data_IF_140370069882
#
_entry.id   IF_140370069882
#
_cell.length_a   1.000
_cell.length_b   1.000
_cell.length_c   1.000
_cell.angle_alpha   90.00
_cell.angle_beta   90.00
_cell.angle_gamma   90.00
#
_symmetry.space_group_name_H-M   'P 1'
#
loop_
_entity.id
_entity.type
_entity.pdbx_description
1 polymer ?
#
# COMPACT_ATOMS: atom_id res chain seq x y z
N UNK A 1 12.56 6.18 -11.03
CA UNK A 1 12.28 5.76 -10.33
C UNK A 1 10.67 6.00 -8.93
N UNK A 2 10.14 5.42 -10.60
CA UNK A 2 8.32 6.21 -9.72
C UNK A 2 7.66 5.42 -8.93
N UNK A 3 8.46 4.14 -8.26
CA UNK A 3 6.78 3.54 -7.87
C UNK A 3 7.47 2.96 -6.12
N UNK A 4 8.23 3.36 -4.95
CA UNK A 4 8.25 3.11 -4.41
C UNK A 4 7.19 2.96 -2.79
N UNK A 5 6.42 4.15 -3.49
CA UNK A 5 4.93 3.20 -2.59
C UNK A 5 4.20 1.96 -2.86
N UNK A 6 4.39 1.37 -3.99
CA UNK A 6 3.22 0.54 -4.56
C UNK A 6 4.13 -0.80 -4.27
N UNK A 7 5.63 -0.88 -3.88
CA UNK A 7 6.02 -1.81 -3.71
C UNK A 7 6.28 -1.88 -1.86
N UNK A 8 5.95 -0.63 -1.34
CA UNK A 8 6.04 -0.56 0.20
C UNK A 8 4.40 -1.19 0.59
N UNK A 9 3.56 -0.91 -0.27
CA UNK A 9 2.13 -1.86 -0.15
C UNK A 9 2.07 -3.26 -0.60
N UNK A 10 2.83 -3.43 -1.69
CA UNK A 10 2.80 -5.11 -1.94
C UNK A 10 3.59 -5.79 -0.54
N UNK A 11 4.83 -5.81 -0.48
CA UNK A 11 5.33 -6.19 0.73
C UNK A 11 4.89 -6.39 1.73
N UNK A 12 3.30 -5.34 2.13
CA UNK A 12 2.78 -5.73 3.47
C UNK A 12 1.82 -6.34 3.60
N UNK A 13 1.22 -6.88 1.84
CA UNK A 13 0.25 -7.74 1.63
C UNK A 13 0.26 -8.79 1.74
N UNK A 14 -0.85 -9.67 1.94
CA UNK A 14 -0.71 -11.25 1.31
C UNK A 14 -0.55 -11.73 0.32
N UNK A 15 -0.03 -12.42 -0.26
CA UNK A 15 -0.33 -13.25 -1.27
C UNK A 15 -1.44 -13.68 -2.41
N UNK A 16 -2.34 -13.82 -0.80
CA UNK A 16 -3.99 -14.00 -1.50
C UNK A 16 -4.64 -12.60 -2.21
N UNK A 17 -4.00 -11.17 -1.46
CA UNK A 17 -4.32 -10.15 -1.43
C UNK A 17 -4.31 -9.99 -2.85
N UNK A 18 -5.67 -8.83 -3.30
CA UNK A 18 -5.05 -7.95 -4.50
C UNK A 18 -4.88 -6.87 -4.73
N UNK A 19 -3.66 -6.17 -4.87
CA UNK A 19 -3.27 -4.75 -5.09
C UNK A 19 -3.76 -4.18 -6.52
N UNK A 20 -4.95 -3.03 -6.01
CA UNK A 20 -5.20 -2.74 -7.49
C UNK A 20 -4.30 -1.05 -7.52
N UNK A 21 -4.57 -0.49 -8.52
CA UNK A 21 -4.75 1.03 -8.95
C UNK A 21 -5.89 1.32 -9.51
N UNK A 22 -6.57 2.50 -8.30
CA UNK A 22 -7.76 2.97 -9.01
C UNK A 22 -7.75 4.09 -9.65
N UNK A 23 -7.09 4.94 -9.33
CA UNK A 23 -6.63 6.31 -10.09
C UNK A 23 -5.71 7.14 -9.92
N UNK A 24 -5.03 8.12 -11.01
CA UNK A 24 -4.15 8.90 -9.77
C UNK A 24 -3.00 8.35 -9.47
N UNK A 25 -3.01 8.23 -8.39
CA UNK A 25 -2.13 8.00 -6.82
C UNK A 25 -2.71 7.21 -5.41
N UNK A 26 -4.02 6.76 -6.34
CA UNK A 26 -4.69 5.98 -5.15
C UNK A 26 -5.06 4.52 -5.70
N UNK A 27 -4.77 3.91 -4.47
CA UNK A 27 -4.53 2.44 -4.55
C UNK A 27 -5.51 1.71 -3.74
N UNK A 28 -6.26 0.53 -4.15
CA UNK A 28 -6.83 0.00 -3.78
C UNK A 28 -6.75 -1.88 -3.01
N UNK A 29 -6.49 -1.87 -2.07
CA UNK A 29 -6.52 -3.53 -1.73
C UNK A 29 -7.63 -4.40 -1.20
N UNK A 30 -8.00 -5.34 -1.72
CA UNK A 30 -8.91 -6.59 -1.96
C UNK A 30 -8.30 -7.52 -0.96
N UNK A 31 -8.56 -7.99 0.17
CA UNK A 31 -8.42 -8.68 1.13
C UNK A 31 -9.44 -10.34 1.39
N UNK A 32 -9.27 -11.18 0.04
CA UNK A 32 -9.69 -12.11 0.52
C UNK A 32 -10.52 -12.52 2.07
N UNK A 33 -11.24 -13.69 2.41
CA UNK A 33 -11.21 -14.26 4.03
C UNK A 33 -10.69 -13.44 4.90
N UNK A 34 -11.27 -11.88 4.90
CA UNK A 34 -10.55 -11.19 6.17
C UNK A 34 -11.42 -10.50 6.73
N UNK A 35 -12.13 -10.43 7.72
CA UNK A 35 -12.71 -9.45 8.86
C UNK A 35 -12.62 -8.49 8.80
N UNK A 36 -13.51 -7.35 8.90
CA UNK A 36 -12.96 -5.59 9.40
C UNK A 36 -11.78 -5.67 10.40
N UNK A 37 -12.02 -6.16 11.77
CA UNK A 37 -10.62 -5.74 12.43
C UNK A 37 -9.48 -6.36 12.37
N UNK A 38 -8.62 -7.67 11.21
CA UNK A 38 -8.13 -7.58 10.92
C UNK A 38 -7.78 -6.58 9.50
N UNK A 39 -8.74 -6.34 8.40
CA UNK A 39 -8.10 -5.13 7.48
C UNK A 39 -8.07 -4.03 8.47
N UNK A 40 -8.78 -3.79 9.22
CA UNK A 40 -8.14 -2.86 10.09
C UNK A 40 -7.05 -2.54 10.78
N UNK A 41 -6.35 -3.94 10.91
CA UNK A 41 -4.75 -4.26 11.80
C UNK A 41 -4.27 -3.81 10.76
N UNK A 42 -4.30 -4.61 9.32
CA UNK A 42 -3.50 -4.20 7.95
C UNK A 42 -3.80 -2.81 7.71
N UNK A 43 -4.80 -2.36 7.71
CA UNK A 43 -4.31 -0.64 7.17
C UNK A 43 -3.88 0.44 8.32
N UNK A 44 -3.70 0.23 9.57
CA UNK A 44 -2.92 0.91 10.45
C UNK A 44 -1.49 0.29 10.29
N UNK A 45 -0.84 -0.34 9.92
CA UNK A 45 0.47 -1.14 10.02
C UNK A 45 0.84 -0.54 8.09
N UNK A 46 0.07 -0.73 7.39
CA UNK A 46 0.21 -0.24 6.36
C UNK A 46 0.77 1.52 6.32
N UNK A 47 -0.08 2.43 7.04
CA UNK A 47 -0.15 3.95 7.60
C UNK A 47 1.23 4.21 8.22
N UNK A 48 1.19 2.97 9.29
CA UNK A 48 2.30 3.90 10.00
C UNK A 48 3.40 3.35 9.07
N UNK A 49 3.72 2.38 8.22
CA UNK A 49 4.77 1.98 7.37
C UNK A 49 4.86 3.49 6.41
N UNK A 50 3.88 4.13 5.95
CA UNK A 50 4.28 5.00 4.89
C UNK A 50 4.59 5.86 5.52
N UNK A 51 4.31 6.53 6.58
CA UNK A 51 4.44 7.81 7.23
C UNK A 51 5.94 7.82 7.30
N UNK A 52 7.02 6.49 7.59
CA UNK A 52 8.06 6.30 7.75
C UNK A 52 8.98 6.13 6.35
N UNK A 53 8.18 6.05 4.70
CA UNK A 53 8.72 5.79 3.37
C UNK A 53 8.96 7.61 3.36
N UNK A 54 10.32 7.33 2.78
CA UNK A 54 10.95 8.30 1.95
C UNK A 54 10.12 9.23 1.12
N UNK A 55 9.66 10.12 1.21
CA UNK A 55 9.15 11.19 0.08
C UNK A 55 10.18 10.70 -0.87
N UNK A 56 10.23 10.15 -1.53
CA UNK A 56 11.19 10.08 -2.97
C UNK A 56 10.37 11.22 -4.18
N UNK A 57 10.49 12.73 -3.73
CA UNK A 57 10.07 13.42 -4.49
C UNK A 57 11.05 13.07 -6.17
N UNK A 58 10.35 13.01 -7.13
CA UNK A 58 11.28 12.88 -8.53
C UNK A 58 11.90 14.17 -8.26
N UNK A 59 13.15 14.05 -8.75
CA UNK A 59 13.52 15.14 -9.61
C UNK A 59 13.64 15.10 -10.94
N UNK A 60 12.47 15.48 -11.31
CA UNK A 60 12.63 15.24 -12.94
C UNK A 60 13.29 16.23 -13.26
N UNK A 61 14.44 15.84 -14.27
CA UNK A 61 15.39 16.59 -15.28
C UNK A 61 14.26 17.16 -16.69
#
# INVERSE_FOLDING_TARGET
MKYCRRYAIFNSIRISDLLARYGGEEFVIIMPKTGIVEATLVADRLRRRMINLPLLQAQVP
#
